data_IF_720638751715
#
_entry.id   IF_720638751715
#
_cell.length_a   1.000
_cell.length_b   1.000
_cell.length_c   1.000
_cell.angle_alpha   90.00
_cell.angle_beta   90.00
_cell.angle_gamma   90.00
#
_symmetry.space_group_name_H-M   'P 1'
#
loop_
_entity.id
_entity.type
_entity.pdbx_description
1 polymer ?
#
# COMPACT_ATOMS: atom_id res chain seq x y z
N UNK A 1 -11.79 -3.67 -23.38
CA UNK A 1 -11.17 -3.42 -22.79
C UNK A 1 -11.31 -2.50 -21.38
N UNK A 2 -12.24 -1.74 -21.12
CA UNK A 2 -12.97 -1.14 -19.90
C UNK A 2 -14.17 -2.02 -19.35
N UNK A 3 -15.30 -2.45 -20.38
CA UNK A 3 -16.12 -3.22 -20.12
C UNK A 3 -15.90 -4.46 -19.37
N UNK A 4 -14.93 -4.92 -20.20
CA UNK A 4 -14.42 -6.18 -19.28
C UNK A 4 -13.65 -6.42 -17.59
N UNK A 5 -13.38 -4.67 -17.71
CA UNK A 5 -12.29 -4.97 -16.59
C UNK A 5 -13.70 -4.24 -15.18
N UNK A 6 -14.63 -3.56 -15.87
CA UNK A 6 -15.62 -3.13 -14.74
C UNK A 6 -16.17 -4.90 -14.38
N UNK A 7 -16.58 -5.37 -15.27
CA UNK A 7 -17.18 -6.76 -14.78
C UNK A 7 -16.51 -7.88 -13.94
N UNK A 8 -15.14 -7.87 -14.66
CA UNK A 8 -13.85 -8.98 -13.18
C UNK A 8 -14.24 -7.98 -11.94
N UNK A 9 -14.38 -6.46 -11.81
CA UNK A 9 -14.38 -6.20 -10.65
C UNK A 9 -15.87 -6.40 -10.00
N UNK A 10 -17.14 -6.12 -10.44
CA UNK A 10 -18.26 -6.78 -10.20
C UNK A 10 -18.52 -8.14 -9.63
N UNK A 11 -17.53 -8.83 -10.24
CA UNK A 11 -17.54 -9.90 -10.05
C UNK A 11 -17.45 -10.35 -8.37
N UNK A 12 -16.32 -10.12 -8.15
CA UNK A 12 -16.09 -10.12 -6.92
C UNK A 12 -16.47 -9.97 -5.80
N UNK A 13 -17.69 -9.01 -6.38
CA UNK A 13 -18.18 -8.63 -5.29
C UNK A 13 -18.24 -7.67 -4.33
N UNK A 14 -16.74 -7.03 -4.59
CA UNK A 14 -16.31 -5.49 -3.88
C UNK A 14 -14.96 -5.40 -4.87
N UNK A 15 -15.09 -3.60 -4.63
CA UNK A 15 -14.27 -3.15 -5.57
C UNK A 15 -12.62 -2.81 -5.60
N UNK A 16 -12.25 -3.37 -4.43
CA UNK A 16 -10.95 -3.43 -4.12
C UNK A 16 -10.25 -4.54 -4.97
N UNK A 17 -9.06 -3.94 -5.19
CA UNK A 17 -7.73 -4.75 -6.23
C UNK A 17 -7.11 -5.31 -5.24
N UNK A 18 -6.40 -6.76 -5.34
CA UNK A 18 -5.74 -7.65 -4.43
C UNK A 18 -4.28 -7.55 -5.17
N UNK A 19 -3.21 -8.27 -4.38
CA UNK A 19 -2.02 -8.39 -4.95
C UNK A 19 -2.41 -9.22 -6.37
N UNK A 20 -2.88 -10.44 -6.19
CA UNK A 20 -3.00 -11.12 -7.46
C UNK A 20 -3.81 -10.24 -8.43
N UNK A 21 -4.20 -9.53 -8.44
CA UNK A 21 -5.52 -8.64 -9.24
C UNK A 21 -4.19 -7.74 -10.00
N UNK A 22 -3.11 -7.32 -9.30
CA UNK A 22 -2.57 -6.04 -9.90
C UNK A 22 -1.37 -6.93 -10.28
N UNK A 23 -1.13 -8.43 -9.79
CA UNK A 23 -0.06 -9.60 -11.25
C UNK A 23 -1.12 -9.29 -12.06
N UNK A 24 -1.99 -9.80 -12.67
CA UNK A 24 -2.85 -10.46 -13.81
C UNK A 24 -2.45 -8.84 -14.57
N UNK A 25 -3.07 -7.67 -13.72
CA UNK A 25 -2.89 -6.76 -14.95
C UNK A 25 -1.79 -6.32 -15.26
N UNK A 26 -0.60 -6.33 -14.59
CA UNK A 26 0.49 -6.11 -15.58
C UNK A 26 1.21 -7.08 -16.35
N UNK A 27 1.08 -8.44 -15.85
CA UNK A 27 1.05 -9.27 -16.91
C UNK A 27 0.25 -8.91 -18.28
N UNK A 28 -1.17 -8.99 -18.06
CA UNK A 28 -1.39 -8.51 -19.46
C UNK A 28 -1.21 -7.38 -20.12
N UNK A 29 -0.27 -6.36 -19.23
CA UNK A 29 -0.50 -4.85 -19.93
C UNK A 29 1.19 -5.35 -20.52
N UNK A 30 2.26 -5.69 -19.81
CA UNK A 30 3.25 -6.18 -20.31
C UNK A 30 3.30 -7.32 -21.06
N UNK A 31 2.53 -8.13 -21.14
CA UNK A 31 2.82 -9.41 -21.74
C UNK A 31 4.60 -10.00 -21.13
N UNK A 32 4.53 -10.00 -19.86
CA UNK A 32 5.96 -10.37 -19.05
C UNK A 32 4.86 -11.53 -18.47
N UNK A 33 5.47 -12.63 -18.09
CA UNK A 33 4.81 -14.18 -17.86
C UNK A 33 4.83 -13.63 -15.83
N UNK A 34 3.34 -14.49 -15.84
CA UNK A 34 2.83 -14.21 -14.71
C UNK A 34 3.69 -14.14 -13.44
N UNK A 35 4.28 -15.31 -13.69
CA UNK A 35 5.05 -16.02 -12.34
C UNK A 35 6.25 -15.01 -12.08
N UNK A 36 7.13 -14.64 -12.71
CA UNK A 36 7.75 -13.48 -13.29
C UNK A 36 6.90 -12.02 -12.33
N UNK A 37 6.24 -11.64 -12.75
CA UNK A 37 5.52 -10.53 -12.50
C UNK A 37 5.30 -10.43 -10.91
N UNK A 38 4.66 -12.02 -10.23
CA UNK A 38 4.27 -11.85 -8.82
C UNK A 38 6.19 -12.15 -8.12
N UNK A 39 6.80 -12.41 -8.88
CA UNK A 39 7.96 -12.95 -8.04
C UNK A 39 8.71 -11.32 -7.89
N UNK A 40 8.41 -10.19 -9.27
CA UNK A 40 9.00 -8.78 -9.10
C UNK A 40 8.32 -8.02 -8.22
N UNK A 41 7.12 -8.72 -8.35
CA UNK A 41 5.54 -7.18 -7.14
C UNK A 41 6.07 -7.71 -5.67
N UNK A 42 6.08 -8.96 -5.77
CA UNK A 42 6.93 -9.55 -3.84
C UNK A 42 8.38 -8.69 -3.66
N UNK A 43 8.82 -9.00 -4.46
CA UNK A 43 10.12 -8.40 -4.07
C UNK A 43 10.24 -6.92 -3.96
N UNK A 44 9.71 -6.22 -5.16
CA UNK A 44 9.43 -4.62 -4.83
C UNK A 44 8.87 -4.38 -3.42
N UNK A 45 7.88 -4.96 -2.95
CA UNK A 45 7.06 -4.73 -1.72
C UNK A 45 8.57 -4.77 -0.13
N UNK A 46 8.82 -6.29 -0.84
CA UNK A 46 9.87 -6.80 0.27
C UNK A 46 10.81 -5.25 0.74
N UNK A 47 11.72 -5.05 -0.68
CA UNK A 47 12.53 -4.26 -0.70
C UNK A 47 11.68 -2.70 0.06
N UNK A 48 10.89 -2.47 -0.35
CA UNK A 48 10.26 -1.22 0.74
C UNK A 48 10.11 -1.33 1.94
N UNK A 49 9.75 -2.77 2.56
CA UNK A 49 9.43 -2.82 4.25
C UNK A 49 11.19 -2.78 5.07
N UNK A 50 11.74 -3.42 3.73
CA UNK A 50 13.23 -3.57 4.52
C UNK A 50 13.78 -2.32 4.69
N UNK A 51 13.35 -1.24 3.55
CA UNK A 51 14.23 -0.06 3.93
C UNK A 51 13.35 0.64 4.88
N UNK A 52 12.28 0.57 4.57
CA UNK A 52 11.86 1.52 6.03
C UNK A 52 12.27 1.14 7.67
N UNK A 53 11.97 -0.88 7.55
CA UNK A 53 12.65 -0.91 8.84
C UNK A 53 14.36 -0.70 8.74
N UNK A 54 14.90 -0.37 8.29
CA UNK A 54 15.93 0.57 8.49
C UNK A 54 16.18 1.54 8.64
N UNK A 55 14.57 2.21 8.96
CA UNK A 55 14.98 3.60 8.76
C UNK A 55 15.24 5.05 7.39
N UNK A 56 15.02 4.06 6.14
CA UNK A 56 15.74 4.96 4.97
C UNK A 56 14.00 5.03 4.28
N UNK A 57 13.99 6.03 3.69
CA UNK A 57 12.65 6.42 3.09
C UNK A 57 12.64 6.27 1.61
N UNK A 58 11.43 5.54 0.96
CA UNK A 58 11.74 5.60 -0.06
C UNK A 58 10.61 6.37 -1.08
N UNK A 59 11.54 7.21 -2.25
CA UNK A 59 10.99 8.04 -2.85
C UNK A 59 10.46 7.51 -4.39
N UNK A 60 9.62 7.18 -4.70
CA UNK A 60 9.01 6.90 -6.06
C UNK A 60 8.79 8.32 -6.93
N UNK A 61 8.97 8.46 -7.95
CA UNK A 61 8.52 9.85 -8.87
C UNK A 61 7.11 9.45 -9.04
N UNK A 62 6.53 10.59 -9.16
CA UNK A 62 5.37 10.67 -9.59
C UNK A 62 4.30 9.34 -9.53
N UNK A 63 4.95 8.87 -8.12
CA UNK A 63 3.63 7.95 -7.58
C UNK A 63 3.88 8.35 -6.13
N UNK A 64 4.60 8.85 -5.20
CA UNK A 64 4.84 8.47 -3.82
C UNK A 64 5.97 8.37 -3.09
N UNK A 65 5.83 8.96 -2.03
CA UNK A 65 6.84 8.55 -1.18
C UNK A 65 6.57 7.59 0.36
N UNK A 66 7.54 6.00 0.37
CA UNK A 66 7.08 5.52 1.80
C UNK A 66 8.12 6.12 2.60
N UNK A 67 7.61 6.55 3.83
CA UNK A 67 8.39 7.07 4.83
C UNK A 67 7.84 6.57 6.05
N UNK A 68 9.14 7.09 6.89
CA UNK A 68 8.99 6.18 8.36
C UNK A 68 8.73 7.73 9.42
N UNK A 69 7.60 7.01 10.07
CA UNK A 69 6.95 8.26 10.71
C UNK A 69 7.26 8.14 12.83
N UNK A 70 7.17 8.75 13.22
CA UNK A 70 7.16 8.80 14.34
C UNK A 70 5.95 8.63 15.40
N UNK A 71 5.37 8.08 15.89
CA UNK A 71 4.02 8.26 16.72
C UNK A 71 4.84 8.31 18.28
N UNK A 72 3.95 9.29 18.93
CA UNK A 72 4.54 10.09 20.08
C UNK A 72 3.78 8.56 21.21
N UNK A 73 4.42 8.32 22.41
CA UNK A 73 3.51 7.98 23.33
C UNK A 73 2.37 8.24 23.32
N UNK A 74 1.34 7.78 23.84
CA UNK A 74 -0.11 8.10 24.28
C UNK A 74 -0.45 6.98 24.93
N UNK A 75 -1.31 7.52 25.78
CA UNK A 75 -2.28 6.74 26.68
C UNK A 75 -3.60 6.56 26.02
N UNK A 76 -4.20 5.43 25.93
CA UNK A 76 -5.23 4.35 25.60
C UNK A 76 -6.26 4.23 26.51
N UNK A 77 -7.29 3.79 26.80
CA UNK A 77 -7.92 3.11 27.68
C UNK A 77 -8.86 2.14 27.35
N UNK A 78 -8.42 0.62 28.00
CA UNK A 78 -9.35 -0.48 28.02
C UNK A 78 -10.57 -0.50 28.53
N UNK A 79 -11.84 -0.41 27.76
CA UNK A 79 -13.11 -0.37 27.87
C UNK A 79 -13.13 -1.05 28.64
N UNK A 80 -13.25 -2.46 28.32
CA UNK A 80 -13.92 -4.02 28.78
C UNK A 80 -13.82 -4.13 29.99
N UNK A 81 -11.77 -3.73 30.85
CA UNK A 81 -10.89 -3.69 31.87
C UNK A 81 -11.04 -2.41 32.42
N UNK A 82 -11.26 -1.72 31.82
CA UNK A 82 -11.55 -0.29 32.86
C UNK A 82 -10.10 0.34 33.34
N UNK A 83 -9.11 -0.21 32.80
CA UNK A 83 -7.31 0.12 33.03
C UNK A 83 -6.76 1.55 31.51
N UNK A 84 -6.16 1.75 32.09
CA UNK A 84 -5.27 2.86 31.19
C UNK A 84 -4.19 1.46 30.47
N UNK A 85 -4.06 2.17 29.24
CA UNK A 85 -2.70 1.27 29.02
C UNK A 85 -1.93 2.52 28.01
N UNK A 86 -0.65 2.19 27.89
CA UNK A 86 0.35 3.07 27.69
C UNK A 86 0.73 2.72 26.06
N UNK A 87 0.95 3.28 25.27
CA UNK A 87 1.49 2.68 24.14
C UNK A 87 2.55 3.55 23.62
N UNK A 88 3.77 3.18 23.80
CA UNK A 88 5.07 3.58 23.90
C UNK A 88 5.42 4.41 22.29
N UNK A 89 6.25 5.24 22.54
CA UNK A 89 6.63 5.64 21.24
C UNK A 89 7.14 4.85 20.27
N UNK A 90 6.69 4.80 18.74
CA UNK A 90 7.20 3.98 17.76
C UNK A 90 7.26 4.39 16.76
N UNK A 91 7.83 3.83 15.64
CA UNK A 91 7.58 4.03 14.19
C UNK A 91 7.06 3.32 13.84
N UNK A 92 6.28 4.26 12.45
CA UNK A 92 5.64 3.19 11.21
C UNK A 92 5.48 3.86 10.20
N UNK A 93 5.52 3.34 9.31
CA UNK A 93 5.80 3.06 7.91
C UNK A 93 4.25 4.37 7.49
N UNK A 94 4.45 4.69 6.81
CA UNK A 94 3.29 6.15 6.14
C UNK A 94 3.63 5.89 4.39
N UNK A 95 2.41 6.51 3.86
CA UNK A 95 2.67 6.60 2.68
C UNK A 95 2.18 8.38 2.09
N UNK A 96 2.99 8.84 1.68
CA UNK A 96 2.83 10.34 1.05
C UNK A 96 2.35 10.26 -0.39
N UNK A 97 1.27 10.28 -0.74
CA UNK A 97 1.48 10.53 -2.29
C UNK A 97 1.85 11.45 -3.00
N UNK A 98 2.60 11.44 -4.18
CA UNK A 98 3.04 12.47 -5.20
C UNK A 98 2.02 13.62 -5.41
N UNK A 99 2.17 15.05 -5.56
CA UNK A 99 1.16 15.85 -5.88
C UNK A 99 -0.04 15.59 -7.63
N UNK A 100 1.29 14.51 -8.32
CA UNK A 100 -0.09 14.47 -9.56
C UNK A 100 -0.67 13.25 -9.03
N UNK A 101 -0.59 12.07 -8.22
CA UNK A 101 -1.24 11.39 -8.37
C UNK A 101 -2.60 11.67 -7.22
N UNK A 102 -1.59 12.40 -5.88
CA UNK A 102 -3.28 13.07 -5.71
C UNK A 102 -4.33 13.60 -5.97
N UNK A 103 -3.88 14.49 -7.27
CA UNK A 103 -4.50 15.08 -8.10
C UNK A 103 -5.49 14.31 -8.72
N UNK A 104 -5.01 13.68 -9.54
CA UNK A 104 -5.45 12.76 -10.28
C UNK A 104 -6.77 11.60 -9.32
N UNK A 105 -6.69 11.39 -7.96
CA UNK A 105 -7.89 11.11 -7.58
C UNK A 105 -8.79 11.54 -6.84
N UNK A 106 -8.67 13.00 -6.61
CA UNK A 106 -9.06 14.11 -6.10
C UNK A 106 -9.94 14.60 -7.41
N UNK A 107 -9.45 14.48 -8.56
CA UNK A 107 -10.63 14.75 -10.15
C UNK A 107 -11.90 14.46 -9.76
N UNK A 108 -11.94 13.14 -9.08
CA UNK A 108 -13.48 12.17 -8.85
C UNK A 108 -14.32 12.54 -8.55
#
# INVERSE_FOLDING_TARGET
>A
MQSKKLEFIHLKNNLDMTKADIVSEIAKNTGIDKNTVLASVESFMGVIKDSLASGENVYLRGFGSFVVKKRAQKTARNISKNTTIIIPEHNIPAFKPAKVFLNSVAKK
#
